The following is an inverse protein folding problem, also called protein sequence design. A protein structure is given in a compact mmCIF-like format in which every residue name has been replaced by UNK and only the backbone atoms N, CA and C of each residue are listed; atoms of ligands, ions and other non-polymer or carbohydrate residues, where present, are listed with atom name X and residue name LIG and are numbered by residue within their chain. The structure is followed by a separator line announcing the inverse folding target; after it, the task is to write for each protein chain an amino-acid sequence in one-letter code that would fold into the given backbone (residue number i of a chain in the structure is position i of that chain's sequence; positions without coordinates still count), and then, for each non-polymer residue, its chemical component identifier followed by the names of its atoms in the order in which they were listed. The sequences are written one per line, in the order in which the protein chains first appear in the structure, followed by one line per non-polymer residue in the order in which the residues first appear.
data_IF_295876188569
#
_entry.id   IF_295876188569
#
_cell.length_a   1.000
_cell.length_b   1.000
_cell.length_c   1.000
_cell.angle_alpha   90.00
_cell.angle_beta   90.00
_cell.angle_gamma   90.00
#
_symmetry.space_group_name_H-M   'P 1'
#
loop_
_entity.id
_entity.type
_entity.pdbx_description
1 polymer ?
#
# COMPACT_ATOMS: atom_id res chain seq x y z
N UNK A 1 -1.18 7.04 0.46
CA UNK A 1 -2.09 6.13 0.44
C UNK A 1 -1.59 4.71 0.49
N UNK A 2 -2.15 4.16 1.24
CA UNK A 2 -1.88 2.45 1.23
C UNK A 2 -2.30 1.76 -0.65
N UNK A 3 -1.63 1.08 -0.62
CA UNK A 3 -1.99 -0.18 -1.75
C UNK A 3 -3.00 -1.31 -1.48
N UNK A 4 -3.46 -1.64 -2.89
CA UNK A 4 -4.49 -2.85 -2.17
C UNK A 4 -6.03 -2.78 -2.12
N UNK A 5 -6.57 -1.28 -2.64
CA UNK A 5 -8.00 -1.24 -2.64
C UNK A 5 -8.37 -1.67 -3.97
N UNK A 6 -7.89 -2.68 -5.13
CA UNK A 6 -8.82 -3.62 -5.95
C UNK A 6 -8.94 -4.84 -4.96
N UNK A 7 -8.07 -5.27 -4.07
CA UNK A 7 -7.93 -6.17 -3.54
C UNK A 7 -8.87 -6.00 -2.33
N UNK A 8 -8.95 -5.39 -1.67
CA UNK A 8 -10.15 -4.80 -0.59
C UNK A 8 -11.49 -4.81 -0.92
N UNK A 9 -11.94 -4.00 -2.53
CA UNK A 9 -13.24 -4.12 -3.51
C UNK A 9 -13.64 -5.73 -3.74
N UNK A 10 -12.69 -6.23 -4.16
CA UNK A 10 -13.30 -7.66 -4.93
C UNK A 10 -13.04 -8.46 -3.74
N UNK A 11 -12.45 -8.71 -2.16
CA UNK A 11 -12.37 -9.66 -1.32
C UNK A 11 -14.42 -9.00 -0.89
N UNK A 12 -14.40 -7.77 -0.59
CA UNK A 12 -16.21 -7.32 -0.28
C UNK A 12 -17.14 -8.34 -1.26
N UNK A 13 -16.74 -7.93 -2.57
CA UNK A 13 -17.95 -8.52 -3.53
C UNK A 13 -17.73 -10.24 -3.26
N UNK A 14 -16.71 -10.83 -2.88
CA UNK A 14 -16.45 -12.19 -2.72
C UNK A 14 -17.02 -12.86 -1.41
N UNK A 15 -17.41 -11.78 -0.19
CA UNK A 15 -18.37 -12.33 0.48
C UNK A 15 -19.53 -12.93 0.02
N UNK A 16 -20.23 -12.44 -0.89
CA UNK A 16 -21.38 -12.91 -1.71
C UNK A 16 -21.48 -14.16 -2.57
N UNK A 17 -20.17 -13.98 -2.64
CA UNK A 17 -19.71 -15.52 -3.79
C UNK A 17 -18.69 -16.21 -3.09
N UNK A 18 -19.71 -17.49 -2.91
CA UNK A 18 -18.92 -18.66 -2.19
C UNK A 18 -17.48 -20.08 -2.36
N UNK A 19 -18.14 -19.43 -3.97
CA UNK A 19 -16.70 -19.81 -4.58
C UNK A 19 -15.46 -19.14 -4.42
N UNK A 20 -15.39 -18.45 -4.44
CA UNK A 20 -14.36 -16.66 -4.17
C UNK A 20 -14.08 -17.03 -3.11
N UNK A 21 -15.01 -16.91 -1.99
CA UNK A 21 -14.97 -16.71 -0.63
C UNK A 21 -14.07 -18.03 -0.38
N UNK A 22 -14.32 -19.07 -0.55
CA UNK A 22 -13.50 -20.50 -0.26
C UNK A 22 -11.95 -20.08 -0.58
N UNK A 23 -11.19 -19.49 -1.24
CA UNK A 23 -10.19 -19.26 -1.75
C UNK A 23 -9.59 -18.67 -0.65
N UNK A 24 -10.27 -17.90 0.18
CA UNK A 24 -9.46 -16.64 0.97
C UNK A 24 -9.67 -16.78 2.13
N UNK A 25 -10.68 -17.45 2.73
CA UNK A 25 -11.46 -17.46 4.04
C UNK A 25 -10.80 -17.83 4.95
N UNK A 26 -9.51 -18.73 4.85
CA UNK A 26 -8.16 -19.49 6.04
C UNK A 26 -7.33 -18.36 6.12
N UNK A 27 -7.37 -16.92 5.35
CA UNK A 27 -6.64 -15.93 5.51
C UNK A 27 -6.85 -15.00 5.94
N UNK A 28 -8.34 -14.77 6.14
CA UNK A 28 -8.94 -13.43 6.45
C UNK A 28 -10.62 -13.80 7.04
N UNK A 29 -10.56 -12.92 7.65
CA UNK A 29 -11.98 -12.87 8.52
C UNK A 29 -13.17 -12.40 7.61
N UNK A 30 -14.56 -12.08 7.87
CA UNK A 30 -15.24 -11.33 7.14
C UNK A 30 -15.21 -10.05 7.84
N UNK A 31 -14.85 -9.76 8.91
CA UNK A 31 -14.69 -8.64 9.45
C UNK A 31 -13.33 -8.00 9.37
N UNK A 32 -12.42 -8.71 8.99
CA UNK A 32 -11.17 -8.02 8.62
C UNK A 32 -11.58 -7.78 6.90
N UNK A 33 -12.40 -8.11 6.18
CA UNK A 33 -12.19 -7.93 4.73
C UNK A 33 -13.25 -6.21 4.93
N UNK A 34 -14.75 -6.10 5.73
CA UNK A 34 -15.39 -5.32 5.97
C UNK A 34 -14.38 -3.92 6.40
N UNK A 35 -13.83 -4.04 7.29
CA UNK A 35 -12.59 -2.97 7.62
C UNK A 35 -11.89 -2.93 6.61
N UNK A 36 -10.69 -3.28 5.55
CA UNK A 36 -10.17 -3.35 4.70
C UNK A 36 -10.77 -2.38 3.36
N UNK A 37 -12.01 -2.72 3.49
CA UNK A 37 -13.05 -2.31 2.34
C UNK A 37 -13.66 -0.62 2.56
N UNK A 38 -14.04 -0.54 4.20
CA UNK A 38 -14.30 0.64 4.23
C UNK A 38 -13.00 1.77 4.35
N UNK A 39 -11.84 1.24 4.73
CA UNK A 39 -10.27 1.81 4.17
C UNK A 39 -10.12 1.98 2.66
N UNK A 40 -10.69 1.37 2.19
CA UNK A 40 -10.14 1.38 0.99
C UNK A 40 -11.12 2.46 0.18
N UNK A 41 -12.06 2.19 0.85
CA UNK A 41 -13.11 3.50 0.14
C UNK A 41 -13.04 4.87 0.82
N UNK A 42 -12.11 4.63 1.79
CA UNK A 42 -11.85 6.27 2.56
C UNK A 42 -10.79 6.52 1.74
N UNK A 43 -9.61 6.03 1.72
CA UNK A 43 -8.57 6.32 1.37
C UNK A 43 -9.00 7.30 -0.51
N UNK A 44 -10.23 5.92 -1.33
CA UNK A 44 -9.81 6.33 -2.44
C UNK A 44 -10.80 7.44 -2.49
N UNK A 45 -12.22 8.02 -1.46
CA UNK A 45 -12.14 9.20 -1.45
C UNK A 45 -11.26 10.52 -0.96
N UNK A 46 -10.78 10.25 -0.16
CA UNK A 46 -9.26 11.06 0.31
C UNK A 46 -8.92 12.09 -0.85
N UNK A 47 -8.98 13.48 -0.90
CA UNK A 47 -8.36 14.62 -2.26
C UNK A 47 -6.69 14.27 -1.71
N UNK A 48 -5.53 14.06 -2.91
CA UNK A 48 -4.03 14.16 -3.14
C UNK A 48 -4.35 15.72 -3.12
N UNK A 49 -5.00 17.24 -2.72
CA UNK A 49 -4.58 18.43 -2.23
C UNK A 49 -3.99 18.81 -1.69
N UNK A 50 -3.73 18.54 -0.09
CA UNK A 50 -2.76 18.42 0.57
C UNK A 50 -1.16 17.88 0.62
N UNK A 51 -1.16 16.71 -0.24
CA UNK A 51 -0.01 16.32 -0.51
C UNK A 51 0.53 17.50 -1.68
N UNK A 52 -0.03 17.72 -2.93
CA UNK A 52 0.09 18.42 -3.91
C UNK A 52 0.65 19.89 -3.53
N UNK A 53 0.22 20.44 -2.74
CA UNK A 53 0.11 21.61 -1.99
C UNK A 53 1.73 21.59 -0.93
N UNK A 54 1.72 20.47 -0.19
CA UNK A 54 3.06 20.20 0.53
C UNK A 54 4.48 19.67 -0.86
N UNK A 55 4.00 19.50 -1.59
CA UNK A 55 5.63 19.20 -2.66
C UNK A 55 5.86 20.07 -3.08
N UNK A 56 5.10 21.65 -3.40
CA UNK A 56 5.88 22.64 -3.57
C UNK A 56 7.07 23.20 -2.07
N UNK A 57 6.31 23.09 -0.88
CA UNK A 57 7.17 23.55 0.75
C UNK A 57 8.24 22.56 0.41
N UNK A 58 7.94 21.12 0.03
CA UNK A 58 9.04 20.16 0.76
C UNK A 58 9.96 20.32 -0.63
N UNK A 59 10.12 20.99 -1.98
CA UNK A 59 10.97 20.64 -3.27
C UNK A 59 10.54 19.76 -3.89
N UNK A 60 9.33 19.14 -4.12
CA UNK A 60 9.41 18.12 -4.88
C UNK A 60 10.01 17.78 -6.52
N UNK A 61 10.62 16.80 -6.85
CA UNK A 61 11.32 17.33 -8.51
C UNK A 61 10.35 16.65 -9.13
N UNK A 62 9.61 15.37 -8.89
CA UNK A 62 8.58 14.68 -9.67
C UNK A 62 7.50 14.37 -8.25
N UNK A 63 6.14 13.73 -9.55
CA UNK A 63 5.12 13.02 -9.03
C UNK A 63 4.67 12.71 -10.02
N UNK A 64 3.76 11.25 -9.81
CA UNK A 64 2.83 10.92 -10.39
C UNK A 64 1.73 10.03 -9.48
N UNK A 65 0.68 10.28 -9.42
CA UNK A 65 -0.91 9.50 -8.93
C UNK A 65 -0.57 7.65 -9.24
N UNK A 66 -0.91 6.98 -8.46
CA UNK A 66 -0.63 5.74 -8.86
C UNK A 66 -2.70 5.56 -8.69
N UNK A 67 -2.72 5.33 -10.05
CA UNK A 67 -4.29 4.56 -10.41
C UNK A 67 -4.13 2.79 -10.85
N UNK A 68 -4.59 3.11 -12.08
CA UNK A 68 -5.28 1.70 -12.76
C UNK A 68 -3.92 1.04 -13.66
N UNK A 69 -2.67 1.63 -13.38
CA UNK A 69 -1.68 1.01 -13.55
C UNK A 69 -0.40 0.05 -12.75
N UNK A 70 -1.36 0.15 -11.43
CA UNK A 70 -0.82 0.09 -10.43
C UNK A 70 0.94 0.82 -10.11
N UNK A 71 1.00 0.53 -8.82
CA UNK A 71 2.45 1.23 -8.47
C UNK A 71 3.76 0.80 -8.98
N UNK A 72 4.00 -0.02 -9.75
CA UNK A 72 4.95 -0.09 -10.40
C UNK A 72 4.88 0.07 -12.14
N UNK A 73 3.69 0.52 -12.59
CA UNK A 73 3.69 0.79 -13.86
C UNK A 73 3.75 2.43 -14.01
N UNK A 74 3.20 3.21 -12.99
CA UNK A 74 2.76 4.40 -13.20
C UNK A 74 4.60 4.78 -12.44
N UNK A 75 5.50 4.53 -11.25
CA UNK A 75 6.80 4.56 -11.86
C UNK A 75 7.41 4.06 -12.59
N UNK A 76 7.20 3.55 -13.83
CA UNK A 76 7.95 2.85 -15.06
C UNK A 76 7.17 4.79 -15.53
N UNK A 77 6.31 4.65 -15.98
CA UNK A 77 5.71 5.96 -16.75
C UNK A 77 6.64 7.32 -15.81
N UNK A 78 6.70 7.75 -14.88
CA UNK A 78 7.11 8.87 -14.26
C UNK A 78 9.01 8.30 -14.35
N UNK A 79 9.25 7.45 -14.43
CA UNK A 79 11.16 7.25 -14.31
C UNK A 79 11.58 7.54 -16.43
N UNK A 80 10.51 7.64 -16.91
CA UNK A 80 10.54 7.65 -18.42
C UNK A 80 10.82 9.17 -18.68
N UNK A 81 9.57 9.80 -18.20
CA UNK A 81 9.99 11.14 -18.30
C UNK A 81 10.69 11.91 -17.93
N UNK A 82 11.89 11.44 -16.93
CA UNK A 82 12.92 12.15 -16.22
C UNK A 82 14.26 12.49 -17.24
N UNK A 83 14.60 14.00 -17.04
CA UNK A 83 15.57 14.79 -17.93
C UNK A 83 16.30 13.57 -17.46
N UNK A 84 17.20 13.67 -16.04
CA UNK A 84 18.49 12.77 -16.31
C UNK A 84 18.42 11.09 -15.90
N UNK A 85 20.03 10.50 -16.23
CA UNK A 85 20.03 9.14 -15.94
C UNK A 85 19.57 8.19 -15.16
N UNK A 86 18.08 8.28 -14.37
CA UNK A 86 18.14 7.76 -13.09
C UNK A 86 16.79 6.89 -13.34
N UNK A 87 17.06 6.12 -12.69
CA UNK A 87 15.71 5.11 -12.33
C UNK A 87 15.26 4.86 -10.80
N UNK A 88 14.03 3.96 -10.67
CA UNK A 88 13.56 4.09 -9.42
C UNK A 88 13.44 2.98 -8.54
N UNK A 89 13.92 2.62 -7.18
CA UNK A 89 13.70 1.25 -6.93
C UNK A 89 12.64 1.48 -5.37
N UNK A 90 12.02 0.53 -5.39
CA UNK A 90 10.65 0.02 -4.59
C UNK A 90 11.44 -1.30 -3.74
N UNK A 91 11.42 -0.70 -2.77
CA UNK A 91 11.82 -1.62 -1.35
C UNK A 91 10.57 -1.80 -0.46
N UNK A 92 9.46 -1.02 -0.56
CA UNK A 92 8.78 -0.87 0.56
C UNK A 92 7.28 -0.57 0.21
N UNK A 93 6.29 -1.21 0.46
CA UNK A 93 4.69 -1.49 -0.37
C UNK A 93 3.94 -1.53 1.10
N UNK A 94 3.50 -0.45 1.35
CA UNK A 94 2.14 0.18 1.96
C UNK A 94 0.99 -0.38 1.44
N UNK A 95 0.54 -1.42 2.56
CA UNK A 95 -0.46 -2.27 1.57
C UNK A 95 -1.81 -1.95 2.64
N UNK A 96 -2.88 -2.10 2.51
CA UNK A 96 -4.39 -2.05 3.68
C UNK A 96 -3.91 -3.62 4.19
N UNK A 97 -3.99 -3.55 5.34
CA UNK A 97 -3.86 -5.09 5.94
C UNK A 97 -4.41 -6.14 5.53
N UNK A 98 -3.82 -7.33 5.66
CA UNK A 98 -4.39 -8.62 4.84
C UNK A 98 -4.67 -8.51 3.85
N UNK A 99 -4.48 -7.42 2.73
CA UNK A 99 -4.10 -7.46 1.12
C UNK A 99 -3.37 -8.31 0.68
N UNK A 100 -2.11 -8.24 1.48
CA UNK A 100 -0.89 -8.99 0.89
C UNK A 100 -1.37 -10.41 0.66
N UNK A 101 -1.98 -10.92 1.99
CA UNK A 101 -2.43 -12.60 2.10
C UNK A 101 -3.37 -13.25 1.42
N UNK A 102 -4.38 -12.14 0.69
CA UNK A 102 -5.60 -12.32 0.09
C UNK A 102 -4.92 -12.50 -1.50
N UNK A 103 -4.18 -11.72 -1.71
CA UNK A 103 -3.37 -11.51 -3.22
C UNK A 103 -2.49 -12.51 -3.69
N UNK A 104 -1.93 -13.23 -2.47
CA UNK A 104 -0.95 -14.32 -2.53
C UNK A 104 -2.00 -15.60 -2.77
N UNK A 105 -3.35 -15.63 -1.36
CA UNK A 105 -3.83 -17.06 -1.41
C UNK A 105 -4.76 -16.69 -2.62
N UNK A 106 -5.51 -15.94 -3.46
CA UNK A 106 -5.90 -15.99 -4.69
C UNK A 106 -5.24 -16.34 -5.91
N UNK A 107 -4.09 -16.02 -5.95
CA UNK A 107 -3.01 -15.92 -7.19
C UNK A 107 -3.65 -14.78 -8.10
N UNK A 108 -3.91 -14.19 -7.60
CA UNK A 108 -4.52 -13.16 -7.97
C UNK A 108 -4.02 -11.07 -8.15
N UNK A 109 -4.40 -10.59 -9.04
CA UNK A 109 -3.84 -9.35 -8.81
C UNK A 109 -2.48 -8.66 -8.80
N UNK A 110 -1.28 -9.11 -8.44
CA UNK A 110 -0.32 -8.99 -8.98
C UNK A 110 0.24 -7.95 -8.00
N UNK A 111 -0.11 -7.92 -6.28
CA UNK A 111 0.06 -6.75 -5.63
C UNK A 111 1.17 -6.85 -5.28
N UNK A 112 1.89 -7.85 -5.05
CA UNK A 112 3.32 -7.24 -4.52
C UNK A 112 4.60 -7.71 -5.70
N UNK A 113 3.94 -7.67 -6.63
CA UNK A 113 4.26 -7.21 -7.88
C UNK A 113 4.63 -5.88 -8.34
N UNK A 114 3.75 -4.89 -7.82
CA UNK A 114 2.84 -3.76 -8.39
C UNK A 114 2.52 -3.88 -9.31
N UNK A 115 1.73 -4.60 -9.66
CA UNK A 115 1.01 -4.90 -11.50
C UNK A 115 -0.98 -4.54 -10.60
N UNK A 116 -1.31 -4.88 -9.76
CA UNK A 116 -2.33 -4.50 -9.26
C UNK A 116 -2.88 -3.02 -8.87
N UNK A 117 -4.34 -3.26 -9.92
CA UNK A 117 -4.64 -1.92 -10.17
C UNK A 117 -5.46 -1.05 -8.91
N UNK A 118 -4.66 -0.02 -8.96
CA UNK A 118 -5.37 0.81 -7.53
C UNK A 118 -6.43 1.97 -8.60
N UNK A 119 -7.56 2.42 -7.55
CA UNK A 119 -8.25 3.51 -7.48
C UNK A 119 -8.12 4.85 -7.03
N UNK A 120 -8.26 6.15 -7.73
CA UNK A 120 -7.94 7.18 -6.67
C UNK A 120 -7.12 7.22 -5.56
N UNK A 121 -5.30 6.65 -5.96
CA UNK A 121 -4.64 6.29 -5.01
C UNK A 121 -3.90 7.02 -4.76
N UNK A 122 -2.59 7.06 -4.09
CA UNK A 122 -2.06 8.45 -3.66
C UNK A 122 -0.93 8.74 -4.94
N UNK A 123 -0.50 10.05 -4.16
CA UNK A 123 0.83 10.27 -5.25
C UNK A 123 1.96 9.58 -5.03
N UNK A 124 3.00 9.22 -5.91
CA UNK A 124 4.08 8.87 -5.48
C UNK A 124 5.01 9.62 -5.93
N UNK A 125 5.98 10.64 -5.08
CA UNK A 125 6.95 11.68 -5.56
C UNK A 125 7.93 11.45 -5.11
N UNK A 126 8.74 12.11 -6.10
CA UNK A 126 10.24 12.53 -5.81
C UNK A 126 10.92 13.62 -5.07
N UNK A 127 11.17 13.34 -3.84
CA UNK A 127 12.08 14.30 -3.06
C UNK A 127 13.07 14.57 -2.91
N UNK A 128 14.09 15.77 -1.97
CA UNK A 128 15.59 15.43 -2.03
C UNK A 128 14.93 14.94 -0.42
N UNK A 129 16.59 13.98 -0.67
CA UNK A 129 16.30 12.90 0.93
C UNK A 129 16.49 13.52 2.19
N UNK A 130 16.51 14.70 2.29
CA UNK A 130 16.75 15.75 3.63
C UNK A 130 15.55 16.33 3.95
N UNK A 131 14.27 16.20 2.88
CA UNK A 131 12.91 16.57 3.05
C UNK A 131 11.94 15.48 3.06
N UNK A 132 12.38 14.03 2.70
CA UNK A 132 11.25 13.26 2.75
C UNK A 132 10.78 12.49 3.90
N UNK A 133 11.69 12.75 5.33
CA UNK A 133 11.37 12.47 6.40
C UNK A 133 10.12 14.04 6.48
N UNK A 134 10.80 14.97 6.86
CA UNK A 134 9.67 15.90 7.01
C UNK A 134 8.81 16.37 6.37
N UNK A 135 8.20 15.87 5.03
CA UNK A 135 6.88 15.97 4.47
C UNK A 135 6.77 14.76 4.84
N UNK A 136 6.87 13.75 5.40
CA UNK A 136 5.82 12.77 5.90
C UNK A 136 5.52 12.78 7.27
N UNK A 137 6.22 13.48 8.15
CA UNK A 137 5.59 14.14 9.40
C UNK A 137 4.52 15.67 9.12
N UNK A 138 5.19 16.13 8.36
CA UNK A 138 4.15 17.40 8.13
C UNK A 138 2.46 16.96 7.75
N UNK A 139 2.58 16.03 6.66
CA UNK A 139 1.69 15.35 6.31
C UNK A 139 0.68 14.49 7.24
N UNK A 140 1.32 13.90 8.33
CA UNK A 140 0.48 13.35 8.86
C UNK A 140 -0.04 14.36 10.19
N UNK A 141 0.67 15.62 10.38
CA UNK A 141 -0.17 16.26 11.27
C UNK A 141 -1.64 17.15 11.37
N UNK A 142 -2.22 17.45 12.66
CA UNK A 142 -3.61 17.68 12.34
C UNK A 142 -3.62 18.95 11.54
N UNK A 143 -2.53 20.25 11.34
CA UNK A 143 -2.73 20.91 10.93
C UNK A 143 -3.57 20.78 9.51
N UNK A 144 -3.48 19.42 9.06
CA UNK A 144 -4.02 19.20 7.60
C UNK A 144 -5.71 18.75 8.00
N UNK A 145 -5.94 19.07 9.09
CA UNK A 145 -7.71 17.71 9.60
C UNK A 145 -6.75 15.90 10.00
N UNK A 146 -7.36 14.90 9.89
CA UNK A 146 -6.84 13.76 10.45
C UNK A 146 -5.57 13.28 9.35
N UNK A 147 -4.85 13.98 9.84
CA UNK A 147 -3.50 13.60 9.35
C UNK A 147 -3.06 12.53 8.96
N UNK A 148 -2.82 12.49 7.36
CA UNK A 148 -2.16 11.24 6.76
C UNK A 148 -1.15 10.76 7.01
N UNK A 149 -1.25 9.11 7.31
CA UNK A 149 0.58 8.71 6.93
C UNK A 149 0.72 8.54 5.65
N UNK A 150 1.97 8.85 4.84
CA UNK A 150 2.97 9.32 4.00
C UNK A 150 4.18 7.92 4.81
N UNK A 151 4.93 7.25 3.30
CA UNK A 151 5.75 5.99 3.56
C UNK A 151 6.84 6.49 2.25
N UNK A 152 8.03 6.53 2.82
CA UNK A 152 9.16 6.23 1.83
C UNK A 152 9.42 5.09 1.21
N UNK A 153 8.86 4.59 0.21
CA UNK A 153 8.69 3.44 -0.87
C UNK A 153 10.32 2.90 -1.51
N UNK A 154 11.34 4.16 -1.35
CA UNK A 154 12.35 3.10 -1.87
C UNK A 154 13.18 4.47 -2.14
N UNK A 155 14.05 4.72 -3.46
CA UNK A 155 15.12 5.27 -3.58
C UNK A 155 14.88 5.54 -5.01
N UNK A 156 16.07 7.02 -5.80
CA UNK A 156 15.92 6.98 -7.06
C UNK A 156 17.62 6.65 -7.56
N UNK A 157 17.74 6.02 -7.92
CA UNK A 157 19.51 5.81 -8.40
C UNK A 157 19.65 6.02 -9.91
N UNK A 158 21.18 6.38 -10.08
CA UNK A 158 21.50 6.67 -11.54
C UNK A 158 21.18 5.05 -11.96
N UNK A 159 20.44 5.74 -13.41
CA UNK A 159 19.96 4.43 -14.52
C UNK A 159 19.65 4.93 -15.45
N UNK A 160 18.57 4.10 -16.14
CA UNK A 160 18.32 4.05 -17.85
C UNK A 160 16.88 4.57 -18.02
N UNK A 161 16.28 5.70 -17.18
CA UNK A 161 14.84 5.87 -17.32
C UNK A 161 14.17 4.82 -17.05
N UNK A 162 14.58 3.85 -15.96
CA UNK A 162 13.42 2.57 -15.58
C UNK A 162 12.54 2.64 -14.05
N UNK A 163 11.83 1.86 -13.87
CA UNK A 163 10.96 1.28 -12.16
C UNK A 163 10.97 -0.32 -11.84
N UNK A 164 12.05 -0.32 -10.95
CA UNK A 164 11.77 -1.71 -10.06
C UNK A 164 11.58 -1.81 -8.63
N UNK A 165 10.96 -3.03 -8.37
CA UNK A 165 10.42 -3.17 -7.19
C UNK A 165 11.90 -4.57 -6.87
N UNK A 166 12.05 -4.25 -5.71
CA UNK A 166 12.95 -5.54 -5.49
C UNK A 166 12.32 -6.96 -5.58
N UNK A 167 12.76 -8.19 -5.53
CA UNK A 167 12.82 -9.12 -5.78
C UNK A 167 12.03 -9.60 -4.09
N UNK A 168 12.54 -9.17 -3.02
CA UNK A 168 11.69 -9.37 -1.66
C UNK A 168 11.34 -7.85 -0.85
N UNK A 169 10.22 -7.07 -1.66
CA UNK A 169 9.76 -6.07 -0.80
C UNK A 169 9.20 -6.02 0.38
N UNK A 170 9.28 -5.09 0.88
CA UNK A 170 9.31 -4.98 2.42
C UNK A 170 7.62 -4.66 2.47
N UNK A 171 6.82 -5.40 3.04
CA UNK A 171 5.22 -5.24 2.94
C UNK A 171 5.15 -4.64 4.34
N UNK A 172 4.83 -3.20 4.52
CA UNK A 172 4.02 -2.46 5.68
C UNK A 172 3.09 -2.96 5.82
N UNK A 173 2.24 -3.27 6.58
CA UNK A 173 0.71 -3.50 6.76
C UNK A 173 0.34 -2.18 7.38
N UNK A 174 -0.50 -1.73 6.53
CA UNK A 174 -1.43 -0.67 7.08
C UNK A 174 -2.83 -0.62 7.54
N UNK A 175 -3.34 -0.86 8.80
CA UNK A 175 -4.54 -1.16 9.89
C UNK A 175 -5.51 -0.15 9.53
N UNK A 176 -6.58 -0.74 9.08
CA UNK A 176 -7.72 0.18 8.77
C UNK A 176 -7.89 0.89 10.27
N UNK A 177 -8.85 1.83 10.18
CA UNK A 177 -9.46 2.87 11.40
C UNK A 177 -10.39 1.81 11.67
N UNK A 178 -10.67 2.24 12.92
CA UNK A 178 -11.05 1.60 14.00
C UNK A 178 -10.15 -0.40 14.30
N UNK A 179 -9.67 -0.63 13.77
CA UNK A 179 -8.90 -1.83 13.41
C UNK A 179 -8.33 -1.98 15.08
N UNK A 180 -7.99 -3.01 16.24
CA UNK A 180 -7.75 -2.82 17.33
C UNK A 180 -6.47 -4.20 16.97
N UNK A 181 -5.49 -3.35 17.46
CA UNK A 181 -3.98 -4.11 17.07
C UNK A 181 -4.01 -5.50 17.75
N UNK A 182 -4.61 -6.32 18.90
CA UNK A 182 -5.33 -7.20 18.88
C UNK A 182 -5.93 -8.03 18.21
N UNK A 183 -6.35 -7.87 17.30
CA UNK A 183 -7.18 -8.64 16.74
C UNK A 183 -5.72 -9.35 15.37
N UNK A 184 -4.89 -9.29 15.26
CA UNK A 184 -4.00 -9.51 14.55
C UNK A 184 -2.94 -10.62 14.71
N UNK A 185 -3.14 -11.08 16.13
CA UNK A 185 -1.94 -11.76 16.62
C UNK A 185 -1.89 -13.69 16.07
N UNK A 186 -1.00 -13.91 15.15
CA UNK A 186 -0.93 -15.63 15.09
C UNK A 186 -1.43 -15.89 16.49
N UNK A 187 -2.77 -17.11 16.29
CA UNK A 187 -3.06 -18.15 17.32
C UNK A 187 -1.90 -18.84 17.89
N UNK A 188 -1.06 -18.47 18.27
CA UNK A 188 0.05 -19.76 19.89
C UNK A 188 -0.52 -20.15 20.29
N UNK A 189 -1.75 -20.84 20.25
CA UNK A 189 -2.15 -22.09 21.20
C UNK A 189 -2.59 -23.19 21.06
N UNK A 190 -1.70 -24.18 19.99
CA UNK A 190 -1.43 -25.28 20.88
C UNK A 190 -0.04 -26.15 20.46
N UNK A 191 0.73 -25.56 21.37
CA UNK A 191 2.20 -26.52 21.71
C UNK A 191 1.83 -27.06 22.89
N UNK A 192 1.68 -28.23 23.61
CA UNK A 192 2.21 -28.78 24.67
C UNK A 192 1.05 -29.05 25.72
N UNK A 193 0.37 -30.32 26.31
CA UNK A 193 1.45 -30.95 27.25
C UNK A 193 0.66 -31.87 27.23
N UNK A 194 0.66 -32.99 26.74
CA UNK A 194 1.24 -35.09 27.65
C UNK A 194 1.63 -35.19 28.43
N UNK A 195 0.72 -35.53 29.91
CA UNK A 195 1.40 -36.21 30.60
C UNK A 195 1.78 -37.69 30.28
N UNK A 196 2.96 -37.99 30.48
CA UNK A 196 3.63 -39.21 30.55
C UNK A 196 3.08 -39.86 31.74
N UNK A 197 2.40 -40.92 32.16
CA UNK A 197 2.17 -42.06 32.53
C UNK A 197 2.94 -43.76 32.22
#
# INVERSE_FOLDING_TARGET
KPLGTQVAVNAHQWLDNPERWNKIKMVVSREEVELAYQEAMFNMATLNRTAAGLMHTFNAHAATDITGFGILGHSQNLAKQQRNEVSFVIHNLPIIAKMAAISKASGRFGLLQGTSAETSGGLLICLPREQAARFCSEIKSSKYGEGHQAWIVGIVEKGNRTARIIDKPRVIEVLPRGATATALAPDSSNASSEPSS
#
